data_IF_057313407618
#
_entry.id   IF_057313407618
#
_cell.length_a   1.000
_cell.length_b   1.000
_cell.length_c   1.000
_cell.angle_alpha   90.00
_cell.angle_beta   90.00
_cell.angle_gamma   90.00
#
_symmetry.space_group_name_H-M   'P 1'
#
loop_
_entity.id
_entity.type
_entity.pdbx_description
1 polymer ?
#
# COMPACT_ATOMS: atom_id res chain seq x y z
N UNK A 1 -12.38 -7.31 -11.00
CA UNK A 1 -12.14 -7.01 -12.99
C UNK A 1 -12.21 -5.59 -12.72
N UNK A 2 -11.08 -4.87 -13.01
CA UNK A 2 -11.32 -3.28 -12.99
C UNK A 2 -12.38 -2.18 -13.72
N UNK A 3 -12.90 -2.99 -14.88
CA UNK A 3 -13.87 -2.85 -15.62
C UNK A 3 -15.24 -2.47 -14.62
N UNK A 4 -15.70 -3.11 -13.53
CA UNK A 4 -16.87 -3.67 -12.98
C UNK A 4 -17.21 -1.98 -11.81
N UNK A 5 -16.06 -1.44 -11.81
CA UNK A 5 -15.62 -0.27 -11.44
C UNK A 5 -16.26 0.89 -11.96
N UNK A 6 -15.69 1.36 -12.77
CA UNK A 6 -15.88 2.17 -14.16
C UNK A 6 -17.39 2.26 -15.01
N UNK A 7 -17.79 0.67 -14.80
CA UNK A 7 -19.18 0.40 -15.16
C UNK A 7 -20.38 1.09 -14.37
N UNK A 8 -19.94 0.80 -12.85
CA UNK A 8 -20.93 1.20 -11.68
C UNK A 8 -20.96 2.45 -11.92
N UNK A 9 -19.93 3.12 -11.99
CA UNK A 9 -19.89 4.69 -11.90
C UNK A 9 -20.26 5.78 -13.04
N UNK A 10 -20.10 4.76 -14.22
CA UNK A 10 -21.39 5.39 -15.55
C UNK A 10 -22.52 5.21 -15.55
N UNK A 11 -23.04 3.68 -14.80
CA UNK A 11 -24.53 3.87 -14.43
C UNK A 11 -25.18 5.08 -13.65
N UNK A 12 -24.46 4.92 -12.68
CA UNK A 12 -24.88 6.16 -11.48
C UNK A 12 -25.00 7.58 -12.09
N UNK A 13 -23.99 7.78 -12.39
CA UNK A 13 -23.64 9.22 -13.46
C UNK A 13 -25.10 9.44 -14.80
N UNK A 14 -25.16 8.45 -15.14
CA UNK A 14 -26.21 7.96 -16.19
C UNK A 14 -27.78 8.35 -15.83
N UNK A 15 -27.66 7.44 -14.85
CA UNK A 15 -28.87 7.40 -14.04
C UNK A 15 -29.55 8.45 -13.58
N UNK A 16 -28.29 9.94 -13.22
CA UNK A 16 -28.54 11.27 -12.17
C UNK A 16 -28.97 12.14 -13.80
N UNK A 17 -28.02 12.05 -14.32
CA UNK A 17 -27.49 12.96 -15.71
C UNK A 17 -29.04 12.37 -17.13
N UNK A 18 -29.13 11.59 -17.30
CA UNK A 18 -30.07 10.98 -17.82
C UNK A 18 -29.58 10.80 -19.48
N UNK A 19 -28.48 11.66 -20.01
CA UNK A 19 -27.54 11.78 -20.91
C UNK A 19 -26.06 11.84 -20.72
N UNK A 20 -25.01 11.18 -20.99
CA UNK A 20 -23.71 11.31 -21.15
C UNK A 20 -23.26 11.87 -22.53
N UNK A 21 -22.85 13.06 -22.69
CA UNK A 21 -21.80 13.26 -23.79
C UNK A 21 -20.23 12.15 -23.50
N UNK A 22 -19.92 12.49 -24.49
CA UNK A 22 -18.32 11.61 -25.05
C UNK A 22 -17.28 12.08 -23.64
N UNK A 23 -17.62 13.71 -23.62
CA UNK A 23 -16.06 13.72 -22.92
C UNK A 23 -16.38 13.57 -21.79
N UNK A 24 -17.80 13.17 -20.97
CA UNK A 24 -17.79 13.45 -20.14
C UNK A 24 -17.64 11.22 -19.72
N UNK A 25 -17.79 10.74 -20.58
CA UNK A 25 -17.31 9.25 -20.41
C UNK A 25 -16.16 9.41 -20.06
N UNK A 26 -15.31 9.71 -21.22
CA UNK A 26 -13.44 9.66 -21.27
C UNK A 26 -12.98 10.06 -19.76
N UNK A 27 -13.77 11.60 -19.04
CA UNK A 27 -13.11 11.93 -17.60
C UNK A 27 -13.61 10.83 -16.79
N UNK A 28 -14.85 9.71 -16.73
CA UNK A 28 -15.23 9.25 -15.81
C UNK A 28 -14.05 8.02 -16.11
N UNK A 29 -14.18 7.40 -16.45
CA UNK A 29 -12.74 6.73 -17.00
C UNK A 29 -11.46 7.13 -17.13
N UNK A 30 -10.98 8.17 -17.62
CA UNK A 30 -10.07 8.88 -16.86
C UNK A 30 -9.61 8.89 -15.86
N UNK A 31 -10.89 9.28 -14.69
CA UNK A 31 -10.53 9.69 -12.90
C UNK A 31 -10.85 8.00 -12.55
N UNK A 32 -11.26 6.94 -12.76
CA UNK A 32 -11.45 5.76 -12.60
C UNK A 32 -10.19 4.94 -12.84
N UNK A 33 -9.44 5.60 -13.79
CA UNK A 33 -8.10 4.42 -14.87
C UNK A 33 -7.10 5.23 -12.83
N UNK A 34 -7.16 6.70 -13.06
CA UNK A 34 -6.27 7.56 -11.63
C UNK A 34 -6.64 6.68 -10.58
N UNK A 35 -7.56 6.51 -10.10
CA UNK A 35 -7.74 6.27 -8.67
C UNK A 35 -7.43 4.87 -8.27
N UNK A 36 -8.01 3.77 -9.88
CA UNK A 36 -7.07 2.39 -9.24
C UNK A 36 -5.96 2.58 -9.03
N UNK A 37 -4.86 3.08 -9.98
CA UNK A 37 -3.55 3.80 -9.69
C UNK A 37 -3.28 4.03 -8.66
N UNK A 38 -3.60 4.85 -8.19
CA UNK A 38 -3.79 5.41 -6.38
C UNK A 38 -3.98 3.85 -5.41
N UNK A 39 -5.03 3.37 -5.69
CA UNK A 39 -5.58 2.30 -5.05
C UNK A 39 -4.44 0.84 -4.94
N UNK A 40 -3.99 0.41 -6.64
CA UNK A 40 -2.91 -0.15 -6.45
C UNK A 40 -1.79 0.30 -5.77
N UNK A 41 -1.23 1.20 -5.79
CA UNK A 41 -0.32 2.14 -4.96
C UNK A 41 -0.48 1.96 -3.59
N UNK A 42 -1.32 2.00 -3.04
CA UNK A 42 -2.03 2.15 -1.80
C UNK A 42 -1.60 0.16 -1.29
N UNK A 43 -2.51 -0.32 -2.18
CA UNK A 43 -2.45 -1.80 -1.86
C UNK A 43 -0.90 -2.50 -1.53
N UNK A 44 -0.25 -1.75 -2.58
CA UNK A 44 1.30 -2.18 -2.37
C UNK A 44 1.81 -1.08 -1.54
N UNK A 45 1.40 -0.53 -0.77
CA UNK A 45 1.92 0.11 0.33
C UNK A 45 1.47 -0.73 1.42
N UNK A 46 -0.06 -0.85 1.67
CA UNK A 46 -0.51 -1.72 2.53
C UNK A 46 0.31 -3.63 2.51
N UNK A 47 0.70 -3.68 1.25
CA UNK A 47 1.70 -5.46 1.12
C UNK A 47 3.00 -5.16 1.67
N UNK A 48 3.43 -3.79 1.89
CA UNK A 48 4.52 -3.99 2.57
C UNK A 48 4.87 -4.12 4.28
N UNK A 49 3.93 -5.15 4.04
CA UNK A 49 4.36 -5.46 5.92
C UNK A 49 5.96 -5.95 5.31
N UNK A 50 7.07 -6.04 6.63
CA UNK A 50 8.01 -6.39 6.49
C UNK A 50 7.83 -7.67 6.95
N UNK A 51 8.44 -8.94 5.80
CA UNK A 51 8.25 -9.90 6.18
C UNK A 51 9.85 -10.24 6.83
N UNK A 52 10.03 -9.80 7.63
CA UNK A 52 11.24 -10.12 8.65
C UNK A 52 11.93 -9.09 9.93
N UNK A 53 10.88 -9.09 10.56
CA UNK A 53 11.43 -8.02 11.56
C UNK A 53 10.63 -9.18 13.04
N UNK A 54 11.33 -10.17 13.25
CA UNK A 54 11.53 -11.12 14.09
C UNK A 54 11.98 -10.26 15.10
N UNK A 55 11.38 -9.66 16.20
CA UNK A 55 12.23 -9.76 17.67
C UNK A 55 12.25 -10.07 18.53
N UNK A 56 13.22 -11.19 18.55
CA UNK A 56 13.24 -12.23 19.32
C UNK A 56 13.07 -13.35 19.39
N UNK A 57 13.89 -14.15 19.02
CA UNK A 57 14.11 -15.24 19.98
C UNK A 57 15.73 -16.26 19.95
N UNK A 58 16.66 -15.95 21.37
CA UNK A 58 18.18 -17.00 20.51
C UNK A 58 18.83 -16.02 20.17
N UNK A 59 19.67 -14.79 21.50
CA UNK A 59 20.55 -14.74 21.71
C UNK A 59 20.84 -14.63 23.28
N UNK A 60 20.66 -15.26 23.86
CA UNK A 60 21.72 -15.10 25.77
C UNK A 60 23.13 -15.62 25.13
N UNK A 61 24.09 -14.41 24.82
CA UNK A 61 25.38 -14.40 25.22
C UNK A 61 25.90 -13.21 24.68
N UNK A 62 25.68 -11.51 24.87
CA UNK A 62 25.97 -10.96 24.94
C UNK A 62 26.68 -10.45 26.60
N UNK A 63 27.66 -11.73 27.27
CA UNK A 63 28.20 -11.65 28.26
C UNK A 63 29.26 -10.11 28.27
N UNK A 64 29.37 -9.27 29.09
CA UNK A 64 30.11 -8.10 29.16
C UNK A 64 31.72 -8.96 29.27
N UNK A 65 32.79 -8.53 28.33
CA UNK A 65 33.58 -8.90 28.30
C UNK A 65 34.35 -8.52 29.49
N UNK A 66 34.77 -9.75 30.55
CA UNK A 66 35.66 -8.81 32.16
C UNK A 66 36.49 -8.30 31.49
N UNK A 67 36.60 -6.90 32.17
CA UNK A 67 37.21 -5.54 31.73
C UNK A 67 38.38 -6.55 32.20
N UNK A 68 39.62 -6.62 31.41
CA UNK A 68 41.00 -6.76 31.87
C UNK A 68 41.32 -6.06 32.56
N UNK A 69 41.57 -6.64 33.92
CA UNK A 69 42.21 -5.94 35.41
C UNK A 69 43.50 -5.12 35.19
N UNK A 70 43.84 -4.37 35.13
CA UNK A 70 45.36 -3.67 35.08
C UNK A 70 46.55 -4.46 35.59
N UNK A 71 47.50 -4.98 34.94
CA UNK A 71 48.41 -5.46 35.59
C UNK A 71 49.26 -4.66 36.55
N UNK A 72 49.39 -5.42 37.67
CA UNK A 72 49.66 -4.66 38.55
C UNK A 72 51.33 -5.20 38.80
N UNK A 73 51.89 -3.99 38.31
CA UNK A 73 53.12 -3.78 38.86
C UNK A 73 53.70 -3.09 40.09
#
# INVERSE_FOLDING_TARGET
MPYGVVVMMLFIVFRIKRTLDGAEIDKIIWECEASSAGAARSAARASWRPSGFEPNALTPMSQPLPRSEPDRM
#
